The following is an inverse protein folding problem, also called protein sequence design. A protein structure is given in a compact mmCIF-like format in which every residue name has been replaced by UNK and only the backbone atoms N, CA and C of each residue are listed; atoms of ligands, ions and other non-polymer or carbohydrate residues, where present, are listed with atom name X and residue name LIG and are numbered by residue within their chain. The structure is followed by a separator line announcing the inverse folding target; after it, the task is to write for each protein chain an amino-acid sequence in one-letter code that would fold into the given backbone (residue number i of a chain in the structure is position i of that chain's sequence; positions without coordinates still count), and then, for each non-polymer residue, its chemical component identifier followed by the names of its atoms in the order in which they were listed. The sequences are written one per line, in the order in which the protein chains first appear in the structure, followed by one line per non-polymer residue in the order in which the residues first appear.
data_IF_394039022343
#
_entry.id   IF_394039022343
#
_cell.length_a   1.000
_cell.length_b   1.000
_cell.length_c   1.000
_cell.angle_alpha   90.00
_cell.angle_beta   90.00
_cell.angle_gamma   90.00
#
_symmetry.space_group_name_H-M   'P 1'
#
loop_
_entity.id
_entity.type
_entity.pdbx_description
1 polymer ?
#
# COMPACT_ATOMS: atom_id res chain seq x y z
N UNK A 1 -22.18 -14.49 1.81
CA UNK A 1 -21.49 -14.01 0.48
C UNK A 1 -20.23 -13.63 1.67
N UNK A 2 -19.19 -14.47 1.64
CA UNK A 2 -18.05 -14.34 2.36
C UNK A 2 -17.99 -12.55 2.13
N UNK A 3 -16.90 -12.44 3.10
CA UNK A 3 -16.80 -10.90 3.14
C UNK A 3 -14.96 -11.02 3.75
N UNK A 4 -13.99 -10.25 2.70
CA UNK A 4 -12.82 -10.00 3.55
C UNK A 4 -12.52 -8.88 3.51
N UNK A 5 -11.43 -8.55 4.48
CA UNK A 5 -10.68 -7.07 4.88
C UNK A 5 -9.40 -7.23 4.90
N UNK A 6 -9.13 -6.01 4.24
CA UNK A 6 -7.44 -5.89 5.02
C UNK A 6 -7.16 -4.74 4.49
N UNK A 7 -5.70 -4.25 5.05
CA UNK A 7 -5.22 -2.76 4.97
C UNK A 7 -4.27 -3.07 4.60
N UNK A 8 -3.71 -1.62 4.59
CA UNK A 8 -2.23 -1.58 3.79
C UNK A 8 -2.07 -0.22 3.80
N UNK A 9 -0.94 0.16 2.93
CA UNK A 9 -0.19 1.39 3.48
C UNK A 9 0.34 1.75 2.05
N UNK A 10 -0.21 3.17 1.33
CA UNK A 10 0.93 3.84 0.27
C UNK A 10 2.35 4.11 0.95
N UNK A 11 3.30 3.62 0.79
CA UNK A 11 4.91 3.97 1.93
C UNK A 11 5.55 5.10 0.84
N UNK A 12 5.50 6.02 1.04
CA UNK A 12 6.43 7.34 0.69
C UNK A 12 8.08 7.49 1.93
N UNK A 13 8.74 8.17 0.74
CA UNK A 13 9.91 8.52 1.15
C UNK A 13 10.50 9.88 0.99
N UNK A 14 11.09 10.99 1.16
CA UNK A 14 11.26 12.05 0.74
C UNK A 14 12.66 11.97 0.89
N UNK A 15 13.64 12.03 -0.36
CA UNK A 15 15.23 12.67 -0.88
C UNK A 15 15.07 14.11 -1.70
N UNK A 16 16.40 14.47 -0.70
CA UNK A 16 16.54 16.08 -1.68
C UNK A 16 15.16 16.73 -2.31
N UNK A 17 13.92 16.71 -1.34
CA UNK A 17 12.60 17.07 -1.35
C UNK A 17 11.78 16.53 -2.77
N UNK A 18 12.40 15.52 -3.00
CA UNK A 18 11.34 14.60 -4.06
C UNK A 18 10.69 13.76 -3.20
N UNK A 19 9.66 13.23 -4.00
CA UNK A 19 8.74 11.73 -3.11
C UNK A 19 9.12 11.18 -3.82
N UNK A 20 9.64 9.39 -3.31
CA UNK A 20 9.37 8.07 -3.82
C UNK A 20 8.58 7.32 -3.30
N UNK A 21 7.72 6.36 -4.02
CA UNK A 21 6.94 5.62 -3.47
C UNK A 21 7.33 3.92 -3.73
N UNK A 22 6.58 3.49 -2.41
CA UNK A 22 7.41 1.86 -2.78
C UNK A 22 6.19 0.60 -3.18
N UNK A 23 6.39 0.29 -3.96
CA UNK A 23 5.61 -0.11 -4.82
C UNK A 23 6.32 -1.79 -4.81
N UNK A 24 5.84 -2.87 -4.35
CA UNK A 24 5.81 -4.29 -4.34
C UNK A 24 5.60 -5.26 -5.47
N UNK A 25 6.61 -6.30 -5.91
CA UNK A 25 6.54 -7.24 -7.04
C UNK A 25 5.82 -8.39 -6.76
N UNK A 26 4.80 -8.85 -6.97
CA UNK A 26 3.94 -9.78 -6.75
C UNK A 26 3.97 -11.01 -8.01
N UNK A 27 4.65 -12.21 -7.32
CA UNK A 27 4.42 -13.37 -8.62
C UNK A 27 2.73 -13.31 -9.01
N UNK A 28 2.78 -13.73 -10.13
CA UNK A 28 1.58 -13.81 -10.83
C UNK A 28 0.57 -15.39 -10.42
N UNK A 29 -0.10 -16.15 -11.15
CA UNK A 29 -0.59 -17.21 -10.36
C UNK A 29 -1.12 -17.13 -8.95
N UNK A 30 -1.86 -16.01 -8.23
CA UNK A 30 -2.59 -15.72 -7.65
C UNK A 30 -4.17 -15.87 -7.73
N UNK A 31 -5.11 -15.97 -7.03
CA UNK A 31 -6.43 -15.66 -7.42
C UNK A 31 -6.57 -14.36 -7.70
N UNK A 32 -5.95 -13.49 -7.72
CA UNK A 32 -5.87 -12.01 -8.08
C UNK A 32 -5.68 -11.94 -9.13
N UNK A 33 -4.42 -12.16 -9.71
CA UNK A 33 -4.00 -11.93 -11.62
C UNK A 33 -3.04 -13.11 -11.98
N UNK A 34 -3.22 -13.54 -13.05
CA UNK A 34 -2.29 -14.44 -13.51
C UNK A 34 -0.90 -14.16 -13.73
N UNK A 35 -0.94 -12.87 -14.23
CA UNK A 35 0.79 -12.29 -14.48
C UNK A 35 0.99 -11.70 -13.27
N UNK A 36 2.34 -11.12 -13.14
CA UNK A 36 3.04 -10.58 -12.17
C UNK A 36 2.12 -9.28 -11.91
N UNK A 37 2.26 -9.20 -10.77
CA UNK A 37 1.63 -7.21 -10.53
C UNK A 37 2.55 -6.63 -9.81
N UNK A 38 2.21 -5.09 -9.88
CA UNK A 38 2.89 -4.40 -8.70
C UNK A 38 1.47 -3.77 -7.93
N UNK A 39 1.91 -3.22 -6.41
CA UNK A 39 0.40 -3.02 -5.48
C UNK A 39 1.03 -2.80 -4.45
N UNK A 40 0.44 -2.14 -3.42
CA UNK A 40 1.37 -1.93 -2.52
C UNK A 40 1.06 -2.76 -1.24
N UNK A 41 1.83 -2.72 -0.30
CA UNK A 41 1.64 -3.77 1.18
C UNK A 41 0.55 -4.14 1.80
N UNK A 42 -0.12 -5.25 1.96
CA UNK A 42 -1.54 -4.74 2.14
C UNK A 42 -1.34 -6.60 3.05
N UNK A 43 -2.35 -6.66 4.01
CA UNK A 43 -2.46 -7.78 4.64
C UNK A 43 -4.22 -7.83 5.38
N UNK A 44 -4.42 -9.08 5.57
CA UNK A 44 -5.50 -9.42 6.54
C UNK A 44 -5.39 -8.83 7.81
N UNK A 45 -6.08 -8.61 8.14
CA UNK A 45 -6.92 -7.53 9.44
C UNK A 45 -7.19 -8.58 10.54
N UNK A 46 -6.37 -9.19 11.19
CA UNK A 46 -6.45 -10.39 12.10
C UNK A 46 -7.18 -10.10 13.49
N UNK A 47 -7.91 -10.83 14.07
CA UNK A 47 -9.15 -11.01 14.96
C UNK A 47 -8.42 -10.12 15.80
N UNK A 48 -8.89 -9.17 16.88
CA UNK A 48 -8.97 -8.40 17.30
C UNK A 48 -7.81 -7.46 17.78
N UNK A 49 -7.21 -7.25 15.93
CA UNK A 49 -6.35 -6.38 15.99
C UNK A 49 -7.07 -5.05 15.09
N UNK A 50 -6.30 -3.63 15.78
CA UNK A 50 -6.82 -2.52 15.34
C UNK A 50 -6.02 -2.44 13.91
N UNK A 51 -7.11 -1.64 12.54
CA UNK A 51 -6.76 -1.38 11.83
C UNK A 51 -5.40 -0.67 11.54
N UNK A 52 -4.73 0.24 12.36
CA UNK A 52 -3.68 0.10 11.89
C UNK A 52 -2.44 -0.84 12.33
N UNK A 53 -2.73 -1.19 13.86
CA UNK A 53 -1.69 -2.26 14.11
C UNK A 53 -1.41 -3.11 12.85
N UNK A 54 -2.57 -3.41 12.25
CA UNK A 54 -2.49 -4.63 10.97
C UNK A 54 -1.57 -3.69 9.61
N UNK A 55 -1.81 -2.35 9.60
CA UNK A 55 -1.43 -2.08 8.89
C UNK A 55 0.53 -2.30 8.95
N UNK A 56 0.71 -1.95 10.45
CA UNK A 56 2.38 -1.47 10.98
C UNK A 56 2.78 -3.02 10.65
N UNK A 57 2.08 -3.97 11.33
CA UNK A 57 2.38 -5.79 11.26
C UNK A 57 2.65 -5.83 9.79
N UNK A 58 1.88 -5.74 8.70
CA UNK A 58 1.37 -6.21 7.62
C UNK A 58 3.07 -5.32 6.71
N UNK A 59 3.23 -4.20 6.78
CA UNK A 59 4.15 -3.70 6.21
C UNK A 59 5.96 -3.99 7.02
N UNK A 60 5.56 -4.44 8.44
CA UNK A 60 7.31 -4.74 8.75
C UNK A 60 7.22 -6.20 7.82
N UNK A 61 6.02 -7.29 7.79
CA UNK A 61 6.09 -8.70 7.57
C UNK A 61 6.72 -8.67 6.07
N UNK A 62 6.26 -7.56 4.84
CA UNK A 62 6.41 -7.66 3.53
C UNK A 62 7.50 -6.50 3.03
N UNK A 63 8.05 -5.71 3.91
CA UNK A 63 9.01 -4.75 3.89
C UNK A 63 10.74 -4.68 4.53
N UNK A 64 10.26 -5.32 6.32
CA UNK A 64 11.14 -4.98 6.98
C UNK A 64 11.18 -3.36 7.24
N UNK A 65 10.30 -2.63 6.86
CA UNK A 65 10.08 -1.28 7.49
C UNK A 65 9.86 -1.13 9.05
N UNK A 66 10.90 -1.16 9.52
CA UNK A 66 10.35 -0.68 11.04
C UNK A 66 9.52 0.53 11.81
N UNK A 67 10.07 1.71 10.85
CA UNK A 67 9.39 2.75 11.28
C UNK A 67 8.85 3.71 10.62
N UNK A 68 7.74 3.48 10.39
CA UNK A 68 6.92 4.24 8.98
C UNK A 68 5.42 4.86 10.55
N UNK A 69 5.16 6.10 10.02
CA UNK A 69 4.41 6.94 10.31
C UNK A 69 3.30 7.48 9.29
N UNK A 70 2.71 6.81 10.03
CA UNK A 70 1.09 6.98 9.48
C UNK A 70 0.50 8.00 9.60
N UNK A 71 0.26 8.75 8.61
CA UNK A 71 -0.29 10.17 8.77
C UNK A 71 -1.88 9.99 8.69
N UNK A 72 -2.11 11.87 9.60
CA UNK A 72 -3.34 11.35 9.69
C UNK A 72 -4.17 11.99 8.65
N UNK A 73 -5.50 11.69 8.39
CA UNK A 73 -6.28 12.24 7.27
C UNK A 73 -6.17 12.16 6.13
N UNK A 74 -5.91 10.71 5.83
CA UNK A 74 -5.85 10.17 5.21
C UNK A 74 -6.03 8.42 5.11
N UNK A 75 -7.44 8.19 4.49
CA UNK A 75 -7.77 6.65 4.94
C UNK A 75 -8.87 6.42 3.58
N UNK A 76 -8.70 5.47 2.36
CA UNK A 76 -8.90 4.94 1.54
C UNK A 76 -9.72 3.60 1.39
N UNK A 77 -10.66 3.66 1.01
CA UNK A 77 -11.10 1.85 0.86
C UNK A 77 -11.47 1.76 -0.16
N UNK A 78 -11.38 1.03 -0.59
CA UNK A 78 -11.44 0.14 -2.07
C UNK A 78 -12.41 -1.28 -1.83
N UNK A 79 -13.21 -1.67 -2.84
CA UNK A 79 -13.70 -2.89 -2.74
C UNK A 79 -14.33 -3.50 -4.17
N UNK A 80 -13.92 -4.73 -3.78
CA UNK A 80 -14.12 -5.84 -5.61
C UNK A 80 -14.32 -6.95 -5.27
N UNK A 81 -14.63 -7.13 -6.02
CA UNK A 81 -14.92 -9.25 -5.96
C UNK A 81 -14.55 -9.69 -6.29
N UNK A 82 -14.38 -11.18 -6.29
CA UNK A 82 -12.92 -12.34 -6.77
C UNK A 82 -14.04 -13.55 -6.37
N UNK A 83 -13.51 -14.35 -7.68
CA UNK A 83 -13.45 -15.73 -7.23
C UNK A 83 -12.64 -16.40 -6.58
N UNK A 84 -12.07 -17.11 -5.36
CA UNK A 84 -11.95 -18.24 -4.61
C UNK A 84 -12.81 -19.44 -5.00
N UNK A 85 -12.00 -20.28 -5.26
CA UNK A 85 -12.60 -21.52 -4.99
C UNK A 85 -14.40 -21.91 -5.41
N UNK A 86 -14.55 -21.45 -6.07
CA UNK A 86 -15.81 -21.36 -6.71
C UNK A 86 -16.87 -20.36 -6.44
N UNK A 87 -16.34 -19.63 -5.11
CA UNK A 87 -17.06 -18.71 -4.05
C UNK A 87 -16.70 -17.03 -4.96
N UNK A 88 -17.89 -16.19 -4.87
CA UNK A 88 -18.01 -15.12 -4.55
C UNK A 88 -17.47 -14.31 -3.45
N UNK A 89 -16.47 -13.74 -3.38
CA UNK A 89 -15.67 -12.87 -1.88
C UNK A 89 -16.23 -11.83 -2.41
N UNK A 90 -16.58 -10.52 -1.07
CA UNK A 90 -16.29 -9.33 -1.38
C UNK A 90 -15.40 -8.80 -0.54
N UNK A 91 -14.19 -8.36 -1.09
CA UNK A 91 -13.12 -7.99 -0.47
C UNK A 91 -12.98 -6.31 -0.05
N UNK A 92 -12.82 -6.01 0.94
CA UNK A 92 -12.16 -4.89 1.00
C UNK A 92 -11.27 -4.31 1.45
N UNK A 93 -10.19 -3.41 1.16
CA UNK A 93 -9.03 -3.03 1.57
C UNK A 93 -9.17 -1.14 1.91
N UNK A 94 -8.57 -1.23 2.99
CA UNK A 94 -8.28 0.14 3.33
C UNK A 94 -7.09 0.59 3.43
N UNK A 95 -6.73 1.75 3.02
CA UNK A 95 -5.18 2.03 2.37
C UNK A 95 -4.92 3.34 3.28
N UNK A 96 -3.97 3.62 4.41
CA UNK A 96 -3.18 4.40 4.89
C UNK A 96 -2.19 5.35 4.25
N UNK A 97 -1.50 6.20 4.89
CA UNK A 97 -0.82 7.04 3.61
C UNK A 97 0.31 7.06 5.01
N UNK A 98 1.92 6.73 4.53
CA UNK A 98 2.44 6.36 5.57
C UNK A 98 3.84 6.88 5.22
N UNK A 99 4.96 7.26 5.84
CA UNK A 99 6.08 8.15 5.92
C UNK A 99 7.32 7.11 6.04
N UNK A 100 8.05 6.82 5.58
CA UNK A 100 9.82 5.99 6.24
C UNK A 100 10.72 7.08 6.23
N UNK A 101 11.67 7.16 7.01
CA UNK A 101 13.03 7.13 6.75
C UNK A 101 14.12 6.55 6.13
N UNK A 102 13.85 4.87 5.73
CA UNK A 102 13.99 3.99 5.54
C UNK A 102 13.99 3.71 3.99
N UNK A 103 15.38 3.26 3.09
CA UNK A 103 15.15 3.37 2.07
C UNK A 103 15.41 2.03 1.70
N UNK A 104 16.12 0.91 2.65
CA UNK A 104 16.32 -0.13 2.77
C UNK A 104 15.11 -0.90 2.80
N UNK A 105 14.70 -1.78 1.64
CA UNK A 105 13.75 -2.65 2.18
C UNK A 105 14.16 -4.32 1.89
N UNK A 106 13.12 -5.20 2.71
CA UNK A 106 13.99 -6.37 2.72
C UNK A 106 12.59 -7.21 2.35
N UNK A 107 12.47 -7.60 1.29
CA UNK A 107 11.10 -8.14 1.05
C UNK A 107 10.94 -10.04 1.60
N UNK A 108 9.70 -10.24 1.39
CA UNK A 108 9.15 -11.40 1.94
C UNK A 108 9.76 -12.12 1.15
N UNK A 109 9.75 -13.60 1.63
CA UNK A 109 9.57 -14.57 0.19
C UNK A 109 8.17 -14.36 -0.75
N UNK A 110 7.40 -13.75 -0.04
CA UNK A 110 6.59 -13.96 -1.16
C UNK A 110 6.33 -12.70 -2.58
N UNK A 111 7.19 -12.26 -2.11
CA UNK A 111 7.19 -11.20 -3.04
C UNK A 111 8.85 -11.34 -3.99
N UNK A 112 8.53 -10.46 -5.53
CA UNK A 112 9.75 -10.88 -6.35
C UNK A 112 10.96 -9.49 -6.53
N UNK A 113 9.95 -8.61 -6.15
CA UNK A 113 10.92 -7.43 -6.05
C UNK A 113 10.42 -6.41 -5.66
N UNK A 114 11.03 -4.94 -5.57
CA UNK A 114 10.52 -3.78 -5.49
C UNK A 114 11.16 -2.66 -5.46
N UNK A 115 10.01 -1.54 -5.80
CA UNK A 115 11.33 -0.53 -6.36
C UNK A 115 10.57 0.76 -5.50
N UNK A 116 11.56 2.07 -5.37
CA UNK A 116 11.01 2.99 -4.91
C UNK A 116 11.00 3.95 -6.02
N UNK A 117 10.04 4.68 -6.21
CA UNK A 117 9.60 5.24 -7.73
C UNK A 117 8.89 6.60 -7.53
N UNK A 118 9.01 7.68 -8.37
CA UNK A 118 8.41 9.32 -8.39
C UNK A 118 6.78 8.95 -8.65
N UNK A 119 6.00 9.80 -8.66
CA UNK A 119 4.75 9.70 -9.00
C UNK A 119 4.47 9.09 -10.28
N UNK A 120 4.98 9.79 -11.17
CA UNK A 120 5.01 9.52 -12.58
C UNK A 120 5.13 7.68 -13.09
N UNK A 121 6.97 7.89 -12.49
CA UNK A 121 6.65 5.95 -12.56
C UNK A 121 5.80 5.37 -12.04
N UNK A 122 5.54 5.54 -10.93
CA UNK A 122 4.41 4.76 -9.91
C UNK A 122 3.06 4.35 -10.76
N UNK A 123 2.81 5.12 -11.01
CA UNK A 123 1.38 5.79 -12.22
C UNK A 123 1.95 4.57 -12.99
N UNK A 124 2.65 4.63 -13.23
CA UNK A 124 2.82 3.66 -14.97
C UNK A 124 3.07 2.42 -14.51
N UNK A 125 3.94 2.03 -13.37
CA UNK A 125 4.10 0.96 -12.85
C UNK A 125 3.11 -0.14 -12.15
N UNK A 126 2.18 0.86 -11.62
CA UNK A 126 0.89 0.15 -11.10
C UNK A 126 0.04 -0.65 -11.62
N UNK A 127 -0.31 -2.11 -11.75
CA UNK A 127 -0.93 -2.56 -12.43
C UNK A 127 -2.40 -2.85 -12.40
N UNK A 128 -3.32 -2.20 -11.16
CA UNK A 128 -4.46 -2.32 -10.98
C UNK A 128 -4.97 -0.78 -10.96
N UNK A 129 -6.37 -0.26 -11.79
CA UNK A 129 -6.59 0.45 -11.87
C UNK A 129 -7.18 1.13 -10.34
N UNK A 130 -7.53 0.39 -9.41
CA UNK A 130 -7.93 1.02 -8.23
C UNK A 130 -6.77 1.51 -7.72
N UNK A 131 -5.73 1.04 -7.30
CA UNK A 131 -4.10 1.07 -7.04
C UNK A 131 -3.54 2.83 -7.40
N UNK A 132 -4.04 2.68 -8.79
CA UNK A 132 -3.80 3.86 -9.55
C UNK A 132 -4.26 5.11 -8.83
N UNK A 133 -5.78 4.74 -8.72
CA UNK A 133 -6.71 5.58 -8.03
C UNK A 133 -6.42 5.83 -6.85
N UNK A 134 -5.67 5.29 -5.80
CA UNK A 134 -5.55 5.40 -4.38
C UNK A 134 -3.80 6.17 -4.22
N UNK A 135 -3.35 5.68 -5.26
CA UNK A 135 -1.63 6.53 -5.41
C UNK A 135 -2.14 8.26 -5.95
N UNK A 136 -3.12 8.17 -6.90
CA UNK A 136 -3.20 9.65 -7.25
C UNK A 136 -3.59 10.88 -5.80
N UNK A 137 -4.65 9.86 -5.36
CA UNK A 137 -5.40 10.56 -3.87
C UNK A 137 -4.32 10.86 -2.93
N UNK A 138 -3.01 9.98 -2.60
CA UNK A 138 -2.03 10.18 -1.91
C UNK A 138 -1.71 10.96 -2.33
N UNK A 139 -0.82 11.08 -3.63
CA UNK A 139 0.25 12.47 -3.85
C UNK A 139 -0.67 13.67 -3.92
N UNK A 140 -2.30 13.39 -4.14
CA UNK A 140 -2.65 15.01 -4.36
C UNK A 140 -2.63 15.33 -2.36
N UNK A 141 -2.79 15.03 -1.33
CA UNK A 141 -3.48 14.93 -0.30
C UNK A 141 -1.84 15.22 0.44
N UNK A 142 -0.82 14.65 -0.23
CA UNK A 142 0.82 15.30 -0.06
C UNK A 142 1.12 16.92 -0.44
N UNK A 143 0.44 17.10 -1.42
CA UNK A 143 0.34 18.24 -2.14
C UNK A 143 -0.29 19.60 -1.41
N UNK A 144 -1.10 19.02 -1.16
CA UNK A 144 -2.63 20.32 -0.64
C UNK A 144 -2.49 20.47 0.20
N UNK A 145 -1.86 18.82 1.38
CA UNK A 145 -1.42 19.28 2.67
C UNK A 145 -0.02 19.69 3.19
N UNK A 146 -0.48 20.91 3.52
CA UNK A 146 0.75 22.09 3.95
C UNK A 146 1.25 21.19 5.53
N UNK A 147 2.36 21.37 5.04
CA UNK A 147 3.17 20.52 6.67
C UNK A 147 2.97 21.81 7.87
N UNK A 148 2.50 21.08 9.21
CA UNK A 148 2.60 22.08 10.13
C UNK A 148 3.73 22.32 9.91
N UNK A 149 5.03 21.80 10.13
CA UNK A 149 5.92 22.73 10.68
C UNK A 149 6.65 24.00 9.32
N UNK A 150 5.36 23.93 8.26
CA UNK A 150 6.13 25.59 7.35
C UNK A 150 5.03 26.69 8.20
N UNK A 151 4.35 26.32 8.99
CA UNK A 151 3.70 27.37 9.92
C UNK A 151 4.71 27.96 11.13
N UNK A 152 5.68 27.76 11.26
CA UNK A 152 5.96 27.78 12.49
C UNK A 152 7.45 28.85 12.68
#
# INVERSE_FOLDING_TARGET
MPVEKSAGAVIFRRENSKIFYLLLHYPGASHKAERDYWDFPKGHIEKGEKIEETVKREVFEETGLKDIKILPGFKETIKYFFKFKGKNILKFVTFFLAETKEEKVQISFEHIGYEWLPFEKAIEKLTFQNAREILKKADEFLKTSKPQTSNI
#
